data_IF_793397754999
#
_entry.id   IF_793397754999
#
_cell.length_a   1.000
_cell.length_b   1.000
_cell.length_c   1.000
_cell.angle_alpha   90.00
_cell.angle_beta   90.00
_cell.angle_gamma   90.00
#
_symmetry.space_group_name_H-M   'P 1'
#
loop_
_entity.id
_entity.type
_entity.pdbx_description
1 polymer ?
#
# COMPACT_ATOMS: atom_id res chain seq x y z
N UNK A 1 16.70 -0.39 0.80
CA UNK A 1 16.08 -0.94 1.63
C UNK A 1 14.56 -0.93 0.46
N UNK A 2 13.85 -1.33 0.50
CA UNK A 2 12.33 -1.32 0.07
C UNK A 2 11.52 -0.67 1.53
N UNK A 3 10.51 0.00 1.23
CA UNK A 3 9.92 0.34 2.38
C UNK A 3 8.26 0.59 1.67
N UNK A 4 7.70 0.08 2.68
CA UNK A 4 6.17 -0.81 2.53
C UNK A 4 5.51 0.17 3.91
N UNK A 5 4.60 1.28 3.10
CA UNK A 5 4.27 1.85 4.06
C UNK A 5 2.51 1.67 4.48
N UNK A 6 2.44 1.29 5.54
CA UNK A 6 1.28 0.58 6.46
C UNK A 6 0.39 1.76 6.96
N UNK A 7 1.11 3.02 7.29
CA UNK A 7 0.50 3.65 8.74
C UNK A 7 -0.66 4.37 7.87
N UNK A 8 -1.50 4.32 8.37
CA UNK A 8 -2.67 5.26 7.57
C UNK A 8 -2.60 6.95 8.26
N UNK A 9 -3.52 7.61 7.32
CA UNK A 9 -3.93 7.27 5.97
C UNK A 9 -2.63 6.90 4.87
N UNK A 10 -2.80 6.22 4.31
CA UNK A 10 -1.42 5.86 3.57
C UNK A 10 -1.72 6.95 2.10
N UNK A 11 -2.54 7.49 1.66
CA UNK A 11 -2.61 8.49 0.50
C UNK A 11 -1.88 10.09 1.00
N UNK A 12 -1.71 10.02 2.73
CA UNK A 12 -0.94 11.45 2.92
C UNK A 12 0.29 10.44 3.25
N UNK A 13 0.81 9.29 4.19
CA UNK A 13 1.57 9.08 4.55
C UNK A 13 2.62 8.74 3.68
N UNK A 14 2.57 8.20 2.50
CA UNK A 14 3.34 8.04 1.40
C UNK A 14 4.31 9.65 0.90
N UNK A 15 3.43 10.50 0.52
CA UNK A 15 3.82 11.85 -0.05
C UNK A 15 4.75 12.11 0.67
N UNK A 16 4.42 11.73 2.61
CA UNK A 16 4.98 12.65 3.31
C UNK A 16 6.23 11.96 3.62
N UNK A 17 6.43 10.63 3.56
CA UNK A 17 8.04 9.63 3.38
C UNK A 17 8.50 9.95 2.13
N UNK A 18 8.22 10.27 1.09
CA UNK A 18 9.03 10.75 0.03
C UNK A 18 9.66 12.01 -0.16
N UNK A 19 8.82 13.05 0.39
CA UNK A 19 9.46 14.37 0.45
C UNK A 19 10.22 14.32 1.84
N UNK A 20 10.43 13.57 2.82
CA UNK A 20 11.69 13.38 3.58
C UNK A 20 12.66 12.48 2.79
N UNK A 21 12.46 11.63 2.13
CA UNK A 21 13.49 10.84 1.17
C UNK A 21 14.29 12.07 0.43
N UNK A 22 13.43 12.86 -0.22
CA UNK A 22 13.91 14.00 -0.97
C UNK A 22 14.54 14.63 -0.48
N UNK A 23 14.33 15.50 0.80
CA UNK A 23 15.45 16.12 1.25
C UNK A 23 16.21 15.54 2.40
N UNK A 24 16.58 14.57 2.23
CA UNK A 24 17.81 13.37 2.77
C UNK A 24 18.56 13.08 1.37
N UNK A 25 17.93 13.33 0.31
CA UNK A 25 18.84 13.10 -1.18
C UNK A 25 18.89 11.39 -1.39
N UNK A 26 17.86 10.62 -0.68
CA UNK A 26 17.91 9.40 -0.57
C UNK A 26 16.75 8.43 -1.28
N UNK A 27 16.12 9.83 -2.29
CA UNK A 27 14.33 9.01 -2.85
C UNK A 27 14.59 8.34 -3.90
N UNK A 28 14.27 7.07 -3.72
CA UNK A 28 13.49 6.42 -5.14
C UNK A 28 12.24 5.73 -5.23
N UNK A 29 11.80 6.31 -6.22
CA UNK A 29 10.22 5.93 -5.97
C UNK A 29 9.92 4.78 -6.97
N UNK A 30 11.30 4.20 -7.22
CA UNK A 30 10.55 2.19 -7.76
C UNK A 30 10.80 1.75 -6.15
N UNK A 31 11.23 2.45 -5.11
CA UNK A 31 11.47 1.91 -3.53
C UNK A 31 10.31 1.72 -2.38
N UNK A 32 9.73 3.01 -2.69
CA UNK A 32 8.47 3.44 -1.73
C UNK A 32 7.32 3.09 -2.34
N UNK A 33 6.40 2.37 -1.51
CA UNK A 33 5.33 1.52 -1.83
C UNK A 33 3.85 2.13 -0.61
N UNK A 34 3.30 2.23 -1.03
CA UNK A 34 1.76 2.86 0.23
C UNK A 34 1.31 0.94 -0.02
N UNK A 35 1.17 0.52 0.63
CA UNK A 35 0.52 -1.14 1.64
C UNK A 35 -1.40 -0.96 1.12
N UNK A 36 -1.46 -1.04 0.06
CA UNK A 36 -3.17 -1.43 -0.09
C UNK A 36 -3.72 -2.98 -0.37
N UNK A 37 -2.80 -3.99 -0.04
CA UNK A 37 -2.47 -5.37 -0.09
C UNK A 37 -4.59 -5.62 0.41
N UNK A 38 -4.92 -4.70 1.85
CA UNK A 38 -5.46 -5.24 2.60
C UNK A 38 -7.26 -5.23 1.46
N UNK A 39 -6.96 -4.09 0.56
CA UNK A 39 -8.49 -3.64 0.30
C UNK A 39 -8.64 -4.44 -1.07
N UNK A 40 -7.23 -5.11 -1.59
CA UNK A 40 -7.62 -6.39 -2.57
C UNK A 40 -8.53 -7.75 -1.77
N UNK A 41 -7.45 -8.23 -0.53
CA UNK A 41 -8.00 -9.00 0.12
C UNK A 41 -9.85 -9.15 0.61
N UNK A 42 -9.62 -7.99 1.30
CA UNK A 42 -11.31 -7.45 1.27
C UNK A 42 -12.18 -7.28 0.21
N UNK A 43 -11.43 -7.17 -1.36
CA UNK A 43 -12.21 -7.09 -2.40
C UNK A 43 -12.80 -8.69 -2.62
N UNK A 44 -11.53 -9.63 -2.89
CA UNK A 44 -11.85 -10.80 -2.95
C UNK A 44 -12.88 -11.45 -2.14
N UNK A 45 -12.18 -11.31 -0.71
CA UNK A 45 -13.31 -11.83 0.56
C UNK A 45 -15.22 -11.75 -0.29
N UNK A 46 -15.58 -10.51 -0.39
CA UNK A 46 -16.56 -9.60 -0.65
C UNK A 46 -17.14 -10.49 -2.41
N UNK A 47 -15.87 -10.12 -3.11
CA UNK A 47 -16.45 -11.03 -4.32
C UNK A 47 -16.64 -12.92 -4.45
N UNK A 48 -15.99 -13.40 -3.63
CA UNK A 48 -16.25 -14.77 -3.32
C UNK A 48 -17.19 -15.05 -2.54
N UNK A 49 -17.48 -14.36 -1.63
CA UNK A 49 -18.71 -14.56 -0.29
C UNK A 49 -20.07 -14.30 -1.48
N UNK A 50 -19.98 -13.28 -2.31
CA UNK A 50 -21.28 -13.10 -3.39
C UNK A 50 -21.60 -13.93 -4.39
N UNK A 51 -20.54 -14.67 -5.07
CA UNK A 51 -20.46 -15.51 -5.69
C UNK A 51 -20.57 -17.13 -5.41
N UNK A 52 -20.40 -17.22 -4.41
CA UNK A 52 -20.26 -18.79 -3.36
C UNK A 52 -19.32 -19.54 -3.97
N UNK A 53 -17.82 -19.16 -4.21
CA UNK A 53 -16.48 -19.23 -4.32
C UNK A 53 -15.85 -19.36 -3.31
N UNK A 54 -14.53 -20.51 -3.50
CA UNK A 54 -13.49 -20.25 -2.49
C UNK A 54 -13.12 -18.67 -2.25
N UNK A 55 -12.06 -18.41 -1.74
CA UNK A 55 -10.91 -16.90 -1.43
C UNK A 55 -9.86 -17.62 -1.76
N UNK A 56 -9.52 -17.19 -3.09
CA UNK A 56 -7.57 -17.45 -3.57
C UNK A 56 -6.74 -16.35 -2.96
#
# INVERSE_FOLDING_TARGET
>A
ALVNMISNPVNSTVPIAAEVFKKAGTYDEKKLFGVTTLDVVRAKTFYAGKAKVPVE
#
